data_IF_323587654363
#
_entry.id   IF_323587654363
#
_cell.length_a   1.000
_cell.length_b   1.000
_cell.length_c   1.000
_cell.angle_alpha   90.00
_cell.angle_beta   90.00
_cell.angle_gamma   90.00
#
_symmetry.space_group_name_H-M   'P 1'
#
loop_
_entity.id
_entity.type
_entity.pdbx_description
1 polymer ?
#
# COMPACT_ATOMS: atom_id res chain seq x y z
N UNK A 1 -7.88 -25.33 9.27
CA UNK A 1 -6.94 -24.20 8.03
C UNK A 1 -6.37 -23.41 8.14
N UNK A 2 -5.26 -23.65 8.28
CA UNK A 2 -4.37 -23.20 7.01
C UNK A 2 -4.11 -21.73 6.75
N UNK A 3 -4.35 -20.82 7.57
CA UNK A 3 -4.20 -19.46 7.38
C UNK A 3 -3.96 -19.33 8.80
N UNK A 4 -2.97 -19.02 9.35
CA UNK A 4 -1.81 -18.50 10.85
C UNK A 4 -1.12 -18.89 11.00
N UNK A 5 0.22 -18.45 10.17
CA UNK A 5 1.67 -17.74 11.38
C UNK A 5 2.34 -17.61 9.62
N UNK A 6 2.34 -16.13 9.86
CA UNK A 6 3.94 -15.93 9.19
C UNK A 6 3.70 -14.23 9.42
N UNK A 7 4.05 -13.91 10.38
CA UNK A 7 3.89 -12.29 10.73
C UNK A 7 4.89 -12.30 11.83
N UNK A 8 5.86 -12.11 12.13
CA UNK A 8 6.89 -11.99 13.35
C UNK A 8 8.50 -11.50 12.74
N UNK A 9 8.56 -10.55 12.82
CA UNK A 9 9.95 -9.72 13.16
C UNK A 9 10.97 -10.50 13.04
N UNK A 10 11.35 -10.69 11.90
CA UNK A 10 12.55 -11.43 11.92
C UNK A 10 13.57 -10.21 10.66
N UNK A 11 14.41 -9.84 10.43
CA UNK A 11 15.68 -9.59 8.87
C UNK A 11 14.83 -9.77 7.87
N UNK A 12 14.92 -9.03 7.10
CA UNK A 12 14.48 -9.82 6.07
C UNK A 12 14.91 -10.96 5.45
N UNK A 13 16.11 -11.59 5.45
CA UNK A 13 17.38 -11.99 4.36
C UNK A 13 17.47 -13.46 5.10
N UNK A 14 17.18 -13.67 6.29
CA UNK A 14 17.93 -14.85 7.26
C UNK A 14 17.41 -16.47 7.08
N UNK A 15 16.05 -15.58 7.12
CA UNK A 15 14.72 -16.87 7.38
C UNK A 15 14.44 -17.70 5.59
N UNK A 16 14.14 -16.92 4.71
CA UNK A 16 14.11 -17.13 3.68
C UNK A 16 14.86 -18.51 3.06
N UNK A 17 16.45 -18.31 3.29
CA UNK A 17 17.59 -19.08 2.57
C UNK A 17 17.44 -20.54 3.83
N UNK A 18 17.27 -20.49 5.21
CA UNK A 18 16.79 -21.15 5.49
C UNK A 18 15.71 -22.59 5.54
N UNK A 19 14.74 -21.83 4.71
CA UNK A 19 13.58 -22.20 4.45
C UNK A 19 13.50 -23.15 2.95
N UNK A 20 14.55 -22.78 2.56
CA UNK A 20 14.26 -23.19 1.17
C UNK A 20 13.65 -22.45 -0.19
N UNK A 21 12.77 -20.95 0.43
CA UNK A 21 12.15 -20.33 -0.43
C UNK A 21 12.90 -19.68 -1.35
N UNK A 22 12.14 -19.51 -2.89
CA UNK A 22 12.80 -19.24 -3.57
C UNK A 22 12.88 -17.50 -3.75
N UNK A 23 13.95 -17.38 -4.28
CA UNK A 23 14.85 -15.81 -3.81
C UNK A 23 13.89 -15.44 -4.70
N UNK A 24 12.74 -14.14 -4.75
CA UNK A 24 11.77 -13.39 -5.87
C UNK A 24 13.01 -11.72 -5.74
N UNK A 25 13.61 -11.98 -6.54
CA UNK A 25 13.96 -10.53 -7.32
C UNK A 25 13.26 -9.81 -8.49
N UNK A 26 13.49 -8.70 -7.77
CA UNK A 26 12.66 -7.66 -8.76
C UNK A 26 13.68 -7.62 -10.20
N UNK A 27 13.29 -7.67 -11.91
CA UNK A 27 14.08 -7.29 -12.93
C UNK A 27 14.51 -6.28 -13.35
N UNK A 28 13.27 -5.16 -13.22
CA UNK A 28 13.03 -4.38 -13.70
C UNK A 28 11.69 -3.18 -12.60
N UNK A 29 12.25 -2.30 -11.73
CA UNK A 29 11.21 -0.90 -11.63
C UNK A 29 10.89 0.09 -12.53
N UNK A 30 9.67 0.44 -12.14
CA UNK A 30 9.24 1.74 -13.05
C UNK A 30 8.01 2.59 -12.34
N UNK A 31 8.15 3.71 -12.49
CA UNK A 31 7.17 4.55 -12.08
C UNK A 31 6.02 4.56 -12.97
N UNK A 32 4.73 4.44 -12.77
CA UNK A 32 4.08 4.07 -12.86
C UNK A 32 2.85 5.73 -13.74
N UNK A 33 2.08 5.66 -14.99
CA UNK A 33 1.51 7.70 -15.16
C UNK A 33 0.60 7.49 -13.57
N UNK A 34 0.17 8.63 -13.21
CA UNK A 34 -0.68 9.41 -12.46
C UNK A 34 -2.06 9.23 -13.70
N UNK A 35 -2.55 7.86 -13.51
CA UNK A 35 -3.61 7.51 -14.61
C UNK A 35 -4.32 7.07 -13.41
N UNK A 36 -5.10 6.85 -13.38
CA UNK A 36 -6.08 5.35 -12.08
C UNK A 36 -6.48 4.36 -12.48
N UNK A 37 -6.51 4.26 -13.93
CA UNK A 37 -6.92 2.95 -14.62
C UNK A 37 -5.89 1.99 -15.09
N UNK A 38 -4.55 2.69 -15.47
CA UNK A 38 -2.93 2.47 -15.35
C UNK A 38 -2.73 1.81 -13.80
N UNK A 39 -3.16 2.44 -13.24
CA UNK A 39 -2.22 1.98 -11.45
C UNK A 39 -3.34 0.48 -11.52
N UNK A 40 -4.20 0.27 -11.34
CA UNK A 40 -5.37 -0.93 -11.50
C UNK A 40 -4.70 -1.72 -11.77
N UNK A 41 -4.33 -1.25 -13.43
CA UNK A 41 -4.07 -2.81 -14.51
C UNK A 41 -2.76 -3.24 -13.80
N UNK A 42 -1.61 -1.92 -13.39
CA UNK A 42 -0.75 -2.85 -12.87
C UNK A 42 -0.41 -3.92 -11.58
N UNK A 43 -1.80 -3.32 -10.44
CA UNK A 43 -2.27 -3.85 -9.20
C UNK A 43 -2.75 -5.22 -9.44
N UNK A 44 -3.58 -5.33 -10.81
CA UNK A 44 -4.25 -6.65 -11.05
C UNK A 44 -3.46 -7.69 -11.94
N UNK A 45 -2.15 -6.79 -12.58
CA UNK A 45 -1.11 -8.31 -13.20
C UNK A 45 0.02 -8.47 -12.86
N UNK A 46 0.33 -7.54 -11.86
CA UNK A 46 1.62 -7.73 -11.31
C UNK A 46 2.03 -7.28 -9.76
N UNK A 47 0.81 -7.05 -9.38
CA UNK A 47 0.69 -7.24 -8.01
C UNK A 47 1.22 -5.85 -7.21
N UNK A 48 0.87 -6.06 -6.01
CA UNK A 48 1.15 -4.19 -5.02
C UNK A 48 2.58 -3.41 -5.64
N UNK A 49 1.70 -2.11 -5.59
CA UNK A 49 2.54 -1.47 -6.28
C UNK A 49 3.21 -0.47 -4.37
N UNK A 50 4.25 0.58 -5.02
CA UNK A 50 4.52 1.30 -3.64
C UNK A 50 4.14 3.08 -4.27
N UNK A 51 3.34 3.55 -3.04
CA UNK A 51 2.84 4.61 -3.20
C UNK A 51 3.24 5.59 -2.28
N UNK A 52 3.79 7.25 -2.38
CA UNK A 52 4.38 8.04 -1.42
C UNK A 52 3.38 9.33 -1.84
N UNK A 53 2.76 9.34 -0.52
CA UNK A 53 1.63 10.13 -0.13
C UNK A 53 2.04 11.27 0.96
N UNK A 54 1.52 12.42 1.12
CA UNK A 54 1.47 13.45 1.78
C UNK A 54 0.38 12.97 3.12
N UNK A 55 1.24 13.05 4.48
CA UNK A 55 0.66 12.67 5.58
C UNK A 55 0.33 13.97 5.68
N UNK A 56 -1.04 14.16 6.55
CA UNK A 56 -1.56 14.89 7.68
C UNK A 56 -1.66 14.84 9.09
N UNK A 57 -1.93 15.48 9.93
CA UNK A 57 -1.72 15.13 11.27
C UNK A 57 -2.91 14.41 11.68
N UNK A 58 -4.05 14.17 11.01
CA UNK A 58 -5.54 13.45 11.71
C UNK A 58 -5.58 12.64 10.83
N UNK A 59 -4.12 12.07 9.93
CA UNK A 59 -4.04 10.02 9.40
C UNK A 59 -3.59 9.88 10.48
N UNK A 60 -2.46 9.84 11.60
CA UNK A 60 -2.61 9.50 12.46
C UNK A 60 -3.55 9.08 13.52
N UNK A 61 -4.52 9.12 13.65
CA UNK A 61 -5.87 8.90 14.48
C UNK A 61 -6.29 8.13 13.70
N UNK A 62 -6.63 7.93 12.10
CA UNK A 62 -7.43 6.87 11.44
C UNK A 62 -7.46 5.33 12.26
N UNK A 63 -8.98 5.18 12.36
CA UNK A 63 -8.97 4.47 12.64
C UNK A 63 -10.14 3.01 12.04
N UNK A 64 -11.11 3.62 10.97
CA UNK A 64 -11.41 3.00 10.17
C UNK A 64 -12.43 3.50 9.10
N UNK A 65 -12.66 3.03 7.45
CA UNK A 65 -13.69 3.72 6.79
C UNK A 65 -12.43 4.57 5.37
N UNK A 66 -12.90 5.02 4.84
CA UNK A 66 -12.40 5.90 3.57
C UNK A 66 -11.89 7.35 4.26
N UNK A 67 -10.50 7.16 4.27
CA UNK A 67 -9.21 8.10 4.74
C UNK A 67 -10.16 9.74 3.91
N UNK A 68 -10.20 10.59 4.22
CA UNK A 68 -10.13 12.02 3.67
C UNK A 68 -9.23 12.91 4.50
N UNK A 69 -8.64 13.37 3.92
CA UNK A 69 -7.67 14.76 4.86
C UNK A 69 -8.98 15.82 5.00
N UNK A 70 -9.50 16.23 5.86
CA UNK A 70 -10.57 17.27 6.74
C UNK A 70 -9.77 18.63 7.58
N UNK A 71 -8.91 17.75 8.20
CA UNK A 71 -7.98 18.45 8.96
C UNK A 71 -6.69 18.87 9.04
N UNK A 72 -6.29 19.70 10.27
CA UNK A 72 -4.53 19.19 10.83
C UNK A 72 -3.37 19.41 9.46
N UNK A 73 -2.48 19.71 10.17
CA UNK A 73 -0.91 20.09 9.48
C UNK A 73 -0.46 19.17 8.63
N UNK A 74 0.20 19.66 7.81
CA UNK A 74 1.41 18.28 7.30
C UNK A 74 2.41 17.83 7.63
N UNK A 75 2.65 16.92 8.08
CA UNK A 75 3.72 16.36 8.61
C UNK A 75 4.33 15.53 8.07
N UNK A 76 5.21 15.18 6.72
CA UNK A 76 6.00 14.62 5.95
C UNK A 76 5.05 13.68 4.37
N UNK A 77 6.00 12.90 4.03
CA UNK A 77 6.00 12.45 3.24
C UNK A 77 6.07 10.47 3.64
N UNK A 78 5.18 9.91 3.39
CA UNK A 78 4.85 8.40 3.76
C UNK A 78 5.22 7.29 2.55
N UNK A 79 5.35 6.25 2.98
CA UNK A 79 5.63 5.07 1.67
C UNK A 79 4.80 4.43 1.77
N UNK A 80 4.00 3.65 1.91
CA UNK A 80 2.75 2.13 1.78
C UNK A 80 2.82 1.74 0.62
N UNK A 81 2.10 0.59 0.65
CA UNK A 81 2.22 -0.78 -0.08
C UNK A 81 0.55 -0.77 -0.54
N UNK A 82 0.26 -0.53 -1.61
CA UNK A 82 -1.07 -0.28 -2.10
C UNK A 82 -1.65 -2.25 -3.06
N UNK A 83 -2.01 -2.57 -2.38
CA UNK A 83 -3.14 -3.85 -2.78
C UNK A 83 -3.63 -4.36 -3.75
N UNK A 84 -4.83 -3.15 -3.28
CA UNK A 84 -6.22 -3.53 -4.16
C UNK A 84 -6.93 -2.25 -4.14
N UNK A 85 -8.13 -2.33 -4.28
CA UNK A 85 -9.06 -1.30 -4.87
C UNK A 85 -10.59 -1.68 -4.31
N UNK A 86 -11.17 -0.44 -4.33
CA UNK A 86 -13.11 -1.17 -4.03
C UNK A 86 -13.80 -0.08 -3.84
N UNK A 87 -15.25 -0.01 -3.32
CA UNK A 87 -15.95 0.97 -3.59
C UNK A 87 -16.85 0.39 -2.60
N UNK A 88 -16.91 1.86 -1.71
CA UNK A 88 -18.41 1.27 -0.36
C UNK A 88 -18.73 2.76 -0.28
N UNK A 89 -20.05 2.52 -0.71
CA UNK A 89 -21.49 3.55 -0.41
C UNK A 89 -21.39 4.50 -1.51
N UNK A 90 -21.12 4.27 -2.84
CA UNK A 90 -20.58 5.42 -3.42
C UNK A 90 -19.28 5.69 -3.98
N UNK A 91 -18.68 5.31 -2.73
CA UNK A 91 -17.16 6.39 -2.74
C UNK A 91 -16.34 5.16 -2.68
N UNK A 92 -15.47 5.51 -3.91
CA UNK A 92 -14.17 4.55 -4.47
C UNK A 92 -12.28 4.69 -3.50
N UNK A 93 -11.92 3.64 -3.34
CA UNK A 93 -10.91 3.93 -2.45
C UNK A 93 -9.75 2.86 -3.11
N UNK A 94 -8.45 3.24 -2.23
CA UNK A 94 -7.67 2.45 -2.44
C UNK A 94 -7.20 1.71 -1.23
N UNK A 95 -6.95 0.06 -1.43
CA UNK A 95 -6.26 -0.79 -0.33
C UNK A 95 -4.89 -0.78 -0.01
N UNK A 96 -4.79 -0.10 1.40
CA UNK A 96 -3.29 -0.11 1.54
C UNK A 96 -2.91 -0.53 2.71
N UNK A 97 -1.85 -1.21 2.81
CA UNK A 97 -1.32 -1.91 3.94
C UNK A 97 0.04 -0.80 4.53
N UNK A 98 -0.23 -0.42 5.73
CA UNK A 98 0.76 0.36 6.52
C UNK A 98 1.33 -0.48 7.12
N UNK A 99 2.58 -0.08 7.70
CA UNK A 99 3.64 -0.40 8.82
C UNK A 99 4.02 -0.09 10.03
N UNK A 100 2.69 0.81 10.30
CA UNK A 100 2.68 0.86 11.68
C UNK A 100 1.78 -0.22 12.70
N UNK A 101 2.01 -1.43 12.17
CA UNK A 101 1.84 -2.64 12.99
C UNK A 101 0.39 -2.42 12.75
N UNK A 102 -0.16 -3.88 13.22
CA UNK A 102 -2.10 -4.48 13.21
C UNK A 102 -3.09 -4.04 14.05
N UNK A 103 -2.45 -3.20 15.32
CA UNK A 103 -3.18 -2.43 16.19
C UNK A 103 -3.78 -1.18 15.42
N UNK A 104 -3.36 -0.87 14.59
CA UNK A 104 -3.38 0.32 13.60
C UNK A 104 -4.60 0.46 12.62
N UNK A 105 -5.27 1.63 12.82
CA UNK A 105 -6.23 1.26 11.52
C UNK A 105 -7.32 -0.15 11.30
N UNK A 106 -7.17 -0.12 10.29
CA UNK A 106 -8.15 -1.59 10.00
C UNK A 106 -7.09 -2.85 10.15
N UNK A 107 -6.84 -3.37 11.18
CA UNK A 107 -6.47 -4.65 11.09
C UNK A 107 -4.50 -4.98 10.57
N UNK A 108 -3.72 -2.91 10.38
CA UNK A 108 -2.90 -2.20 10.13
C UNK A 108 -3.28 -1.79 8.59
N UNK A 109 -4.45 -2.09 7.99
CA UNK A 109 -5.16 -1.49 7.00
C UNK A 109 -5.34 -0.19 6.80
N UNK A 110 -5.41 0.38 5.82
CA UNK A 110 -6.11 1.78 5.46
C UNK A 110 -6.58 1.63 4.45
N UNK A 111 -7.94 2.43 4.19
CA UNK A 111 -8.53 2.69 2.91
C UNK A 111 -8.72 4.63 2.50
N UNK A 112 -8.04 5.03 1.28
CA UNK A 112 -8.00 6.54 1.35
C UNK A 112 -8.53 6.46 -0.02
N UNK A 113 -9.08 7.54 -0.51
CA UNK A 113 -9.69 8.35 -1.42
C UNK A 113 -9.50 8.00 -2.74
N UNK A 114 -9.67 7.08 -3.79
CA UNK A 114 -8.89 6.82 -5.26
C UNK A 114 -9.78 8.09 -6.67
N UNK A 115 -9.47 8.47 -7.39
CA UNK A 115 -9.73 9.06 -8.91
C UNK A 115 -9.66 10.38 -8.66
N UNK A 116 -8.96 10.76 -7.29
CA UNK A 116 -8.82 12.34 -6.94
C UNK A 116 -7.51 12.82 -6.67
N UNK A 117 -6.31 11.68 -6.83
CA UNK A 117 -4.93 12.16 -6.41
C UNK A 117 -5.19 12.74 -4.94
N UNK A 118 -6.09 11.98 -4.32
CA UNK A 118 -6.03 12.83 -2.71
C UNK A 118 -4.70 12.43 -1.87
N UNK A 119 -4.21 13.71 -1.64
CA UNK A 119 -3.17 13.83 -0.82
C UNK A 119 -1.91 13.11 -1.43
N UNK A 120 -1.80 13.34 -2.61
CA UNK A 120 -0.62 12.98 -3.69
C UNK A 120 -0.42 11.97 -4.31
N UNK A 121 -1.82 10.91 -3.56
CA UNK A 121 -1.56 9.42 -3.54
C UNK A 121 -1.36 8.70 -4.77
N UNK A 122 -2.01 9.45 -5.96
CA UNK A 122 -1.87 8.73 -7.20
C UNK A 122 -0.26 9.20 -8.28
N UNK A 123 0.15 9.75 -7.30
CA UNK A 123 1.56 10.63 -7.89
C UNK A 123 2.65 9.75 -7.64
N UNK A 124 3.92 9.24 -9.01
CA UNK A 124 4.67 8.94 -8.95
C UNK A 124 4.48 6.96 -8.25
N UNK A 125 3.73 6.37 -8.03
CA UNK A 125 3.29 5.37 -7.31
C UNK A 125 4.67 4.64 -8.29
N UNK A 126 5.09 3.19 -7.94
CA UNK A 126 6.70 2.73 -8.67
C UNK A 126 5.39 1.12 -8.43
N UNK A 127 5.69 0.37 -9.67
CA UNK A 127 5.89 -0.83 -9.68
C UNK A 127 6.97 -1.91 -9.96
N UNK A 128 7.15 -3.28 -9.86
CA UNK A 128 8.04 -3.51 -10.22
C UNK A 128 7.97 -5.27 -10.83
N UNK A 129 8.30 -5.52 -11.83
CA UNK A 129 8.38 -6.82 -12.31
C UNK A 129 9.24 -7.87 -11.62
N UNK A 130 8.89 -9.02 -11.11
CA UNK A 130 9.61 -10.48 -10.62
C UNK A 130 10.14 -10.89 -11.57
N UNK A 131 11.44 -11.38 -11.57
CA UNK A 131 12.29 -12.32 -12.51
C UNK A 131 11.73 -13.42 -11.87
N UNK A 132 11.30 -14.57 -12.95
CA UNK A 132 11.14 -15.69 -12.73
C UNK A 132 12.16 -16.70 -13.07
#
# INVERSE_FOLDING_TARGET
MFWDRLFLNTKCDEKSKQLGLPTLRTTKTYYLPNDERSIRQEIYKNGPVVAVFKVYSDFVYYKKGIYVHTDGYWTGLHAVRVIGWGRENGTDYWLVANSYNTDWGEDGYFRILRGENHCDFEDGMVGGIMGV
#
